data_IF_872047634276
#
_entry.id   IF_872047634276
#
_cell.length_a   1.000
_cell.length_b   1.000
_cell.length_c   1.000
_cell.angle_alpha   90.00
_cell.angle_beta   90.00
_cell.angle_gamma   90.00
#
_symmetry.space_group_name_H-M   'P 1'
#
loop_
_entity.id
_entity.type
_entity.pdbx_description
1 polymer ?
#
# COMPACT_ATOMS: atom_id res chain seq x y z
N UNK A 1 1.09 2.42 -18.22
CA UNK A 1 1.04 1.80 -17.00
C UNK A 1 -0.03 1.90 -16.26
N UNK A 2 -0.67 1.51 -15.22
CA UNK A 2 -1.46 1.11 -14.29
C UNK A 2 -2.98 0.43 -14.69
N UNK A 3 -2.94 0.26 -15.87
CA UNK A 3 -4.07 -0.92 -16.43
C UNK A 3 -4.25 -1.70 -15.18
N UNK A 4 -5.74 -2.17 -15.37
CA UNK A 4 -6.50 -2.71 -14.70
C UNK A 4 -6.52 -3.95 -15.36
N UNK A 5 -6.66 -5.26 -14.76
CA UNK A 5 -6.84 -6.48 -15.58
C UNK A 5 -8.44 -6.67 -16.62
N UNK A 6 -9.32 -6.20 -15.52
CA UNK A 6 -10.77 -6.45 -15.78
C UNK A 6 -11.41 -5.36 -17.16
N UNK A 7 -10.37 -4.12 -16.82
CA UNK A 7 -10.64 -3.40 -18.69
C UNK A 7 -9.08 -3.86 -19.66
N UNK A 8 -8.18 -4.16 -19.28
CA UNK A 8 -7.27 -5.19 -20.14
C UNK A 8 -7.47 -5.89 -21.01
N UNK A 9 -8.41 -7.16 -20.58
CA UNK A 9 -8.84 -8.27 -20.74
C UNK A 9 -9.56 -7.55 -22.07
N UNK A 10 -10.18 -6.66 -22.37
CA UNK A 10 -11.57 -5.95 -23.44
C UNK A 10 -10.76 -5.43 -24.62
N UNK A 11 -9.39 -4.39 -23.52
CA UNK A 11 -9.20 -3.45 -24.76
C UNK A 11 -7.34 -3.95 -25.03
N UNK A 12 -6.90 -5.31 -25.44
CA UNK A 12 -5.87 -6.09 -25.55
C UNK A 12 -5.96 -7.12 -26.82
N UNK A 13 -5.03 -6.48 -27.75
CA UNK A 13 -5.48 -7.47 -28.97
C UNK A 13 -4.66 -8.74 -28.75
N UNK A 14 -4.35 -9.36 -27.47
CA UNK A 14 -3.61 -10.48 -27.29
C UNK A 14 -4.76 -11.80 -27.73
N UNK A 15 -5.69 -11.32 -27.47
CA UNK A 15 -6.98 -11.79 -27.51
C UNK A 15 -7.17 -11.73 -29.27
N UNK A 16 -6.94 -11.04 -30.00
CA UNK A 16 -7.76 -11.13 -31.06
C UNK A 16 -8.06 -12.50 -32.13
N UNK A 17 -7.51 -13.26 -31.67
CA UNK A 17 -7.51 -14.64 -32.52
C UNK A 17 -7.93 -15.63 -31.61
N UNK A 18 -7.96 -15.69 -30.35
CA UNK A 18 -9.05 -16.47 -29.42
C UNK A 18 -10.40 -15.71 -28.61
N UNK A 19 -11.16 -16.69 -27.87
CA UNK A 19 -11.99 -15.96 -26.91
C UNK A 19 -11.36 -15.20 -25.93
N UNK A 20 -11.80 -14.39 -25.28
CA UNK A 20 -11.60 -13.68 -24.17
C UNK A 20 -12.40 -13.79 -23.16
N UNK A 21 -11.20 -14.22 -22.03
CA UNK A 21 -11.36 -14.58 -20.93
C UNK A 21 -12.56 -14.02 -19.76
N UNK A 22 -13.76 -14.84 -19.77
CA UNK A 22 -14.60 -13.98 -18.98
C UNK A 22 -14.35 -13.87 -17.61
N UNK A 23 -14.17 -12.27 -17.28
CA UNK A 23 -13.63 -12.18 -16.57
C UNK A 23 -14.71 -12.09 -15.39
N UNK A 24 -15.30 -12.44 -13.65
CA UNK A 24 -16.19 -11.80 -13.50
C UNK A 24 -16.20 -10.06 -12.91
N UNK A 25 -16.97 -9.39 -12.95
CA UNK A 25 -17.15 -7.96 -12.04
C UNK A 25 -17.51 -7.77 -10.61
N UNK A 26 -16.76 -7.83 -9.80
CA UNK A 26 -17.00 -7.62 -8.68
C UNK A 26 -17.91 -5.80 -8.65
N UNK A 27 -18.73 -5.62 -7.16
CA UNK A 27 -19.07 -3.98 -7.16
C UNK A 27 -17.76 -3.54 -6.65
N UNK A 28 -16.24 -4.20 -6.02
CA UNK A 28 -15.67 -3.33 -5.91
C UNK A 28 -14.45 -3.53 -6.65
N UNK A 29 -14.50 -4.14 -7.88
CA UNK A 29 -13.31 -4.24 -9.08
C UNK A 29 -13.19 -2.64 -9.56
N UNK A 30 -14.08 -1.75 -9.72
CA UNK A 30 -14.14 -0.59 -10.14
C UNK A 30 -13.54 0.13 -9.23
N UNK A 31 -12.01 1.16 -9.11
CA UNK A 31 -11.78 1.90 -8.51
C UNK A 31 -11.35 3.11 -9.46
N UNK A 32 -11.82 3.99 -8.36
CA UNK A 32 -11.05 5.78 -9.07
C UNK A 32 -9.90 5.99 -9.11
N UNK A 33 -9.46 4.62 -8.14
CA UNK A 33 -7.78 5.23 -7.61
C UNK A 33 -6.49 4.95 -8.79
N UNK A 34 -5.37 4.95 -8.61
CA UNK A 34 -4.12 5.47 -9.81
C UNK A 34 -3.80 3.78 -10.10
N UNK A 35 -3.82 3.00 -10.86
CA UNK A 35 -3.98 1.49 -10.77
C UNK A 35 -2.15 0.78 -10.45
N UNK A 36 -1.38 1.71 -10.35
CA UNK A 36 -0.10 1.43 -9.73
C UNK A 36 0.73 2.53 -9.00
N UNK A 37 1.81 2.34 -7.97
CA UNK A 37 1.60 0.71 -7.27
C UNK A 37 0.32 0.63 -7.08
N UNK A 38 -0.30 -0.75 -5.98
CA UNK A 38 -1.17 -0.86 -5.28
C UNK A 38 -1.34 -0.28 -4.25
N UNK A 39 -2.23 0.83 -4.06
CA UNK A 39 -2.53 1.67 -2.89
C UNK A 39 -2.50 0.60 -1.42
N UNK A 40 -3.46 -0.55 -1.84
CA UNK A 40 -3.94 -1.41 -0.44
C UNK A 40 -2.60 -1.80 0.14
N UNK A 41 -1.79 -2.66 -1.18
CA UNK A 41 -0.83 -3.55 -0.75
C UNK A 41 0.33 -2.39 -0.52
N UNK A 42 0.98 -1.13 -0.78
CA UNK A 42 1.63 -0.37 -0.10
C UNK A 42 1.09 0.07 1.32
N UNK A 43 -0.25 0.44 1.60
CA UNK A 43 -0.97 1.15 2.85
C UNK A 43 -0.12 -0.27 4.06
N UNK A 44 -0.79 -1.26 3.91
CA UNK A 44 -0.78 -2.53 4.60
C UNK A 44 0.77 -3.15 4.48
N UNK A 45 1.55 -2.74 3.81
CA UNK A 45 2.82 -3.62 4.06
C UNK A 45 3.84 -1.87 4.96
N UNK A 46 3.48 -0.82 4.97
CA UNK A 46 4.32 0.17 5.63
C UNK A 46 3.75 0.36 6.84
N UNK A 47 2.10 0.24 6.86
CA UNK A 47 1.63 0.16 8.34
C UNK A 47 2.06 -1.13 8.94
N UNK A 48 2.24 -2.22 8.85
CA UNK A 48 2.70 -3.54 9.68
C UNK A 48 3.72 -3.80 9.11
N UNK A 49 4.89 -3.50 8.29
CA UNK A 49 6.32 -3.06 9.03
C UNK A 49 6.88 -2.14 9.64
N UNK A 50 5.99 -0.79 10.39
CA UNK A 50 6.43 -0.09 11.16
C UNK A 50 5.93 -0.77 12.24
N UNK A 51 4.55 -1.78 12.59
CA UNK A 51 4.44 -2.15 13.80
C UNK A 51 5.05 -3.41 14.15
N UNK A 52 6.19 -4.36 13.30
CA UNK A 52 6.86 -5.45 13.68
C UNK A 52 7.88 -4.79 13.89
N UNK A 53 8.59 -3.61 12.85
CA UNK A 53 10.00 -2.99 14.05
C UNK A 53 9.37 -2.68 14.91
N UNK A 54 9.16 -1.78 15.23
CA UNK A 54 8.49 -1.18 16.43
C UNK A 54 8.61 -2.17 17.45
N UNK A 55 7.90 -3.26 17.74
CA UNK A 55 7.74 -4.08 18.30
C UNK A 55 8.59 -4.63 18.40
N UNK A 56 9.66 -5.18 17.69
CA UNK A 56 11.25 -5.86 17.76
C UNK A 56 11.90 -5.01 18.79
N UNK A 57 11.85 -3.66 18.26
CA UNK A 57 12.31 -2.42 18.48
C UNK A 57 12.55 -3.12 20.26
N UNK A 58 11.70 -2.51 20.93
CA UNK A 58 10.86 -2.19 22.22
C UNK A 58 11.73 -3.78 23.03
N UNK A 59 10.90 -4.95 22.32
CA UNK A 59 12.12 -6.34 22.52
C UNK A 59 13.15 -6.11 22.86
N UNK A 60 13.29 -5.97 22.07
CA UNK A 60 15.32 -6.05 21.75
C UNK A 60 15.96 -5.55 23.19
N UNK A 61 15.35 -4.30 23.81
CA UNK A 61 16.17 -3.86 24.55
C UNK A 61 17.99 -3.58 24.44
N UNK A 62 18.62 -3.89 25.43
CA UNK A 62 20.10 -3.38 25.57
C UNK A 62 20.63 -4.64 25.89
N UNK A 63 19.96 -6.21 25.99
CA UNK A 63 19.92 -7.20 26.42
C UNK A 63 20.87 -8.38 25.07
N UNK A 64 21.08 -9.26 25.18
CA UNK A 64 22.02 -9.83 24.31
C UNK A 64 20.62 -10.94 23.74
N UNK A 65 20.08 -10.96 22.37
CA UNK A 65 19.33 -11.85 21.63
C UNK A 65 18.95 -13.08 22.34
N UNK A 66 18.19 -13.30 22.92
CA UNK A 66 17.25 -14.46 23.69
C UNK A 66 16.79 -15.52 22.82
N UNK A 67 16.75 -16.84 22.90
CA UNK A 67 15.57 -17.31 21.72
C UNK A 67 14.38 -17.01 21.59
N UNK A 68 13.60 -16.53 22.74
CA UNK A 68 12.44 -15.99 22.79
C UNK A 68 12.12 -14.72 21.47
N UNK A 69 13.57 -13.82 21.51
CA UNK A 69 13.41 -12.75 20.43
C UNK A 69 13.60 -13.54 19.31
N UNK A 70 14.52 -14.77 19.17
CA UNK A 70 14.23 -14.81 17.67
C UNK A 70 13.04 -15.78 16.99
N UNK A 71 12.03 -16.27 18.12
CA UNK A 71 10.70 -16.80 18.42
C UNK A 71 9.88 -15.96 17.21
N UNK A 72 9.52 -14.76 18.47
CA UNK A 72 9.31 -13.50 18.25
C UNK A 72 9.23 -12.75 16.97
N UNK A 73 10.93 -12.55 16.42
CA UNK A 73 11.28 -11.74 14.93
C UNK A 73 10.37 -13.16 14.05
N UNK A 74 11.01 -14.04 14.14
CA UNK A 74 10.23 -15.18 13.18
C UNK A 74 8.33 -15.20 12.90
N UNK A 75 8.18 -14.99 14.17
CA UNK A 75 6.47 -14.91 14.20
C UNK A 75 5.93 -13.26 13.59
N UNK A 76 6.41 -12.60 13.55
CA UNK A 76 5.80 -11.14 13.79
C UNK A 76 5.95 -10.87 12.09
N UNK A 77 7.62 -11.00 11.16
CA UNK A 77 7.50 -11.65 10.27
C UNK A 77 6.75 -12.29 9.09
N UNK A 78 6.52 -13.68 9.31
CA UNK A 78 5.52 -14.42 9.07
C UNK A 78 4.21 -13.99 9.45
N UNK A 79 3.55 -13.51 10.39
CA UNK A 79 2.19 -12.37 10.06
C UNK A 79 2.69 -11.56 9.11
N UNK A 80 3.54 -10.65 9.28
CA UNK A 80 3.46 -9.84 8.21
C UNK A 80 3.27 -10.33 6.38
N UNK A 81 4.15 -11.23 6.37
CA UNK A 81 3.80 -11.94 4.68
C UNK A 81 2.58 -12.76 4.93
N UNK A 82 2.32 -13.08 5.72
CA UNK A 82 0.48 -14.20 5.67
C UNK A 82 -0.54 -12.51 5.54
N UNK A 83 -0.20 -11.81 6.03
CA UNK A 83 -1.31 -11.13 5.89
C UNK A 83 -0.63 -9.87 4.56
N UNK A 84 0.55 -9.59 3.94
CA UNK A 84 0.59 -8.94 2.22
C UNK A 84 0.39 -9.90 1.44
N UNK A 85 0.66 -11.65 1.70
CA UNK A 85 -0.34 -12.57 0.80
C UNK A 85 -1.70 -12.53 0.70
N UNK A 86 -2.61 -12.74 2.13
CA UNK A 86 -4.20 -12.06 1.74
C UNK A 86 -4.06 -11.13 0.73
N UNK A 87 -3.48 -9.78 1.22
CA UNK A 87 -4.02 -8.39 0.50
C UNK A 87 -3.56 -8.26 -0.61
N UNK A 88 -2.76 -8.94 -1.34
CA UNK A 88 -2.05 -9.51 -2.45
C UNK A 88 -2.72 -10.15 -3.44
N UNK A 89 -3.19 -10.86 -3.09
CA UNK A 89 -4.20 -12.18 -3.63
C UNK A 89 -5.31 -11.59 -3.72
N UNK A 90 -6.13 -10.83 -2.80
CA UNK A 90 -7.41 -10.25 -2.86
C UNK A 90 -7.80 -9.15 -3.88
N UNK A 91 -6.61 -8.69 -3.81
CA UNK A 91 -6.17 -7.99 -5.54
C UNK A 91 -6.43 -7.91 -6.70
N UNK A 92 -5.73 -9.32 -6.72
CA UNK A 92 -5.21 -10.67 -7.75
C UNK A 92 -6.71 -10.56 -8.32
N UNK A 93 -7.41 -11.64 -7.26
CA UNK A 93 -8.67 -11.82 -7.63
C UNK A 93 -9.92 -11.29 -8.17
N UNK A 94 -9.55 -9.49 -7.54
CA UNK A 94 -10.87 -9.28 -7.60
C UNK A 94 -10.40 -8.57 -9.16
N UNK A 95 -9.18 -8.87 -10.06
CA UNK A 95 -8.46 -8.51 -11.18
C UNK A 95 -9.15 -7.18 -10.99
N UNK A 96 -8.51 -5.93 -9.93
CA UNK A 96 -7.94 -4.95 -9.42
C UNK A 96 -6.97 -4.45 -9.97
N UNK A 97 -5.92 -5.79 -9.90
CA UNK A 97 -4.36 -4.91 -9.94
C UNK A 97 -3.70 -6.44 -10.41
N UNK A 98 -2.54 -5.81 -11.47
CA UNK A 98 -1.82 -6.88 -11.85
C UNK A 98 -0.76 -7.18 -10.47
N UNK A 99 0.00 -8.56 -10.76
CA UNK A 99 0.62 -9.45 -9.61
C UNK A 99 1.71 -8.01 -9.59
N UNK A 100 2.85 -7.37 -10.65
CA UNK A 100 3.30 -6.81 -10.73
C UNK A 100 3.55 -5.16 -9.86
N UNK A 101 2.11 -4.72 -9.86
CA UNK A 101 1.33 -3.74 -9.38
C UNK A 101 1.37 -3.97 -7.63
N UNK A 102 0.68 -5.28 -7.46
CA UNK A 102 0.77 -5.29 -5.87
C UNK A 102 2.24 -5.55 -5.36
N UNK A 103 3.65 -6.29 -6.12
CA UNK A 103 5.05 -6.51 -5.73
C UNK A 103 5.23 -5.00 -5.00
N UNK A 104 4.64 -4.30 -6.87
CA UNK A 104 5.53 -2.67 -6.29
C UNK A 104 5.03 -2.14 -5.19
N UNK A 105 3.52 -2.39 -4.89
CA UNK A 105 2.70 -1.79 -4.12
C UNK A 105 3.48 -2.09 -2.42
N UNK A 106 3.55 -3.71 -2.01
CA UNK A 106 4.25 -3.90 -0.91
C UNK A 106 6.13 -3.01 -1.04
N UNK A 107 6.88 -3.21 -1.92
CA UNK A 107 8.24 -2.69 -1.85
C UNK A 107 7.78 -1.05 -1.44
N UNK A 108 7.35 -0.21 -2.31
CA UNK A 108 6.86 1.15 -1.96
C UNK A 108 6.65 1.73 -0.40
N UNK A 109 5.65 0.63 -0.13
CA UNK A 109 5.20 0.56 1.24
C UNK A 109 6.18 0.26 2.24
N UNK A 110 7.09 -0.96 2.03
CA UNK A 110 8.43 -1.00 2.94
C UNK A 110 9.65 -0.07 2.65
N UNK A 111 9.50 0.85 1.63
CA UNK A 111 10.47 1.91 1.49
C UNK A 111 10.21 3.02 2.29
N UNK A 112 8.73 3.55 2.22
CA UNK A 112 8.46 4.73 2.76
C UNK A 112 8.66 4.30 4.56
N UNK A 113 8.02 3.36 5.04
CA UNK A 113 8.18 2.86 6.42
C UNK A 113 9.89 3.13 6.94
N UNK A 114 10.81 2.51 5.75
CA UNK A 114 12.07 2.67 6.72
C UNK A 114 12.60 3.79 6.59
N UNK A 115 12.20 4.76 5.40
CA UNK A 115 12.61 5.69 4.83
C UNK A 115 11.87 6.97 6.26
N UNK A 116 10.93 6.93 6.61
CA UNK A 116 10.63 7.29 7.57
C UNK A 116 11.34 7.05 8.96
N UNK A 117 11.73 5.46 9.38
CA UNK A 117 12.28 4.83 10.10
C UNK A 117 13.30 5.89 10.26
N UNK A 118 14.18 6.76 10.02
CA UNK A 118 15.63 7.48 9.60
C UNK A 118 14.89 9.02 9.75
N UNK A 119 13.73 9.43 9.92
CA UNK A 119 13.66 10.90 9.66
C UNK A 119 12.70 11.26 11.48
N UNK A 120 14.32 11.47 12.33
CA UNK A 120 14.34 11.78 13.47
C UNK A 120 13.39 13.21 14.20
N UNK A 121 13.05 14.03 13.01
CA UNK A 121 11.75 15.09 12.99
C UNK A 121 10.66 14.59 13.07
N UNK A 122 10.24 13.43 13.14
CA UNK A 122 8.55 12.69 13.08
C UNK A 122 8.36 12.52 13.98
N UNK A 123 9.59 11.94 14.70
CA UNK A 123 9.41 11.61 16.74
C UNK A 123 9.28 13.21 17.62
N UNK A 124 10.20 13.89 17.34
CA UNK A 124 9.79 15.28 17.77
C UNK A 124 9.02 16.19 17.19
N UNK A 125 7.71 16.02 16.40
CA UNK A 125 7.30 16.89 15.92
C UNK A 125 5.93 17.07 16.52
N UNK A 126 5.61 18.53 17.31
CA UNK A 126 4.49 18.71 18.07
C UNK A 126 3.23 18.76 17.34
N UNK A 127 1.97 18.68 18.04
CA UNK A 127 0.94 18.67 17.33
C UNK A 127 0.39 20.05 16.89
N UNK A 128 0.88 20.95 17.01
CA UNK A 128 0.78 22.38 16.31
C UNK A 128 1.61 22.02 14.71
N UNK A 129 2.28 21.19 14.59
CA UNK A 129 2.63 20.95 13.20
C UNK A 129 1.77 20.06 12.74
N UNK A 130 1.61 19.14 13.22
CA UNK A 130 0.55 18.21 12.66
C UNK A 130 -0.71 18.65 11.81
N UNK A 131 -1.05 19.34 13.03
CA UNK A 131 -2.46 20.29 12.76
C UNK A 131 -2.19 20.94 11.44
N UNK A 132 -1.42 21.72 11.57
CA UNK A 132 -1.27 22.85 10.55
C UNK A 132 -0.58 21.88 9.42
N UNK A 133 -0.11 21.02 8.75
CA UNK A 133 0.49 20.26 7.69
C UNK A 133 -1.20 19.64 8.19
N UNK A 134 -2.23 19.15 8.63
CA UNK A 134 -3.07 18.33 8.32
C UNK A 134 -4.16 19.72 7.55
N UNK A 135 -4.13 20.88 8.19
CA UNK A 135 -4.89 21.80 7.70
C UNK A 135 -4.53 22.13 5.95
N UNK A 136 -3.31 22.46 5.97
CA UNK A 136 -2.96 22.85 4.87
C UNK A 136 -3.12 21.61 3.24
N UNK A 137 -3.06 20.83 3.69
CA UNK A 137 -3.14 19.17 2.65
C UNK A 137 -4.58 18.81 2.58
N UNK A 138 -5.39 19.47 3.71
CA UNK A 138 -6.79 19.26 3.27
C UNK A 138 -7.34 20.69 2.16
N UNK A 139 -6.82 21.66 2.88
CA UNK A 139 -7.17 23.20 2.23
C UNK A 139 -6.57 22.76 0.74
N UNK A 140 -5.55 22.63 0.58
CA UNK A 140 -4.57 21.92 -0.79
C UNK A 140 -5.79 21.63 -1.53
N UNK A 141 -6.34 20.05 -1.05
CA UNK A 141 -7.04 18.69 -1.93
C UNK A 141 -8.28 19.60 -2.02
N UNK A 142 -9.25 20.68 -1.02
CA UNK A 142 -10.44 21.59 -1.72
C UNK A 142 -9.96 22.00 -2.63
N UNK A 143 -9.29 22.86 -2.31
CA UNK A 143 -8.65 23.69 -3.83
C UNK A 143 -8.29 23.13 -5.17
N UNK A 144 -7.54 22.14 -4.78
CA UNK A 144 -7.12 21.40 -6.25
C UNK A 144 -8.66 20.83 -7.20
N UNK A 145 -9.39 20.04 -6.10
CA UNK A 145 -10.33 19.25 -6.69
C UNK A 145 -11.65 20.78 -6.97
N UNK A 146 -11.89 21.98 -6.40
CA UNK A 146 -12.55 23.18 -7.18
C UNK A 146 -12.12 23.60 -8.30
N UNK A 147 -10.54 23.56 -8.40
CA UNK A 147 -10.05 23.83 -9.57
C UNK A 147 -10.01 22.80 -11.14
N UNK A 148 -10.10 21.63 -10.67
CA UNK A 148 -10.30 20.66 -11.51
C UNK A 148 -11.64 20.87 -12.12
N UNK A 149 -12.44 21.13 -11.10
CA UNK A 149 -13.96 21.15 -11.27
C UNK A 149 -14.43 22.40 -12.03
N UNK A 150 -13.29 23.27 -12.00
CA UNK A 150 -13.61 24.90 -12.84
C UNK A 150 -13.11 24.57 -14.39
N UNK A 151 -11.89 23.69 -14.31
CA UNK A 151 -11.43 23.37 -15.78
C UNK A 151 -12.17 22.47 -16.04
N UNK A 152 -13.61 21.62 -15.79
CA UNK A 152 -14.91 21.04 -16.34
C UNK A 152 -13.88 19.44 -16.63
N UNK A 153 -13.30 18.71 -15.74
CA UNK A 153 -12.77 17.54 -15.84
C UNK A 153 -12.98 17.59 -14.35
#
# INVERSE_FOLDING_TARGET
>A
FGQRPYWWVLDTDYYSNTSVPLIKQFPVTCETGPGSPSDHAMGTAGVYYVMVTSILSIFRGKKKPTYRFRCLNVMLWLGFWIVQLNVCLSRIYLAAHFPHQVVAGVFSGIAVAETFRHIQSIYNASLKKYFLITCFLFSFAIGFYLLLKWLGV
#
